data_IF_337157564069
#
_entry.id   IF_337157564069
#
_cell.length_a   1.000
_cell.length_b   1.000
_cell.length_c   1.000
_cell.angle_alpha   90.00
_cell.angle_beta   90.00
_cell.angle_gamma   90.00
#
_symmetry.space_group_name_H-M   'P 1'
#
loop_
_entity.id
_entity.type
_entity.pdbx_description
1 polymer ?
#
# COMPACT_ATOMS: atom_id res chain seq x y z
N UNK A 1 54.12 18.87 -11.62
CA UNK A 1 53.45 18.66 -10.54
C UNK A 1 51.75 18.83 -10.58
N UNK A 2 51.45 19.88 -11.64
CA UNK A 2 50.16 19.90 -12.18
C UNK A 2 49.34 18.98 -12.52
N UNK A 3 50.03 17.53 -13.64
CA UNK A 3 49.54 16.80 -14.20
C UNK A 3 49.10 15.68 -12.89
N UNK A 4 49.48 15.06 -12.20
CA UNK A 4 49.86 14.00 -10.99
C UNK A 4 48.08 14.66 -10.32
N UNK A 5 48.67 15.97 -9.39
CA UNK A 5 47.34 16.27 -8.54
C UNK A 5 46.00 16.58 -9.66
N UNK A 6 45.65 16.65 -10.86
CA UNK A 6 44.49 16.81 -11.84
C UNK A 6 44.22 15.58 -11.93
N UNK A 7 45.03 14.67 -12.25
CA UNK A 7 44.72 12.96 -12.45
C UNK A 7 44.59 12.51 -11.40
N UNK A 8 44.90 12.98 -10.01
CA UNK A 8 44.53 12.21 -8.68
C UNK A 8 43.27 12.74 -8.53
N UNK A 9 42.94 13.53 -8.30
CA UNK A 9 41.54 14.50 -8.60
C UNK A 9 40.56 13.97 -9.20
N UNK A 10 40.71 13.99 -10.51
CA UNK A 10 39.74 12.82 -11.69
C UNK A 10 39.37 11.57 -10.98
N UNK A 11 40.36 10.65 -11.04
CA UNK A 11 40.15 9.41 -10.36
C UNK A 11 39.48 9.58 -9.15
N UNK A 12 39.80 10.10 -8.56
CA UNK A 12 38.70 10.38 -6.99
C UNK A 12 37.34 10.89 -7.45
N UNK A 13 36.80 11.71 -8.18
CA UNK A 13 35.90 11.80 -8.87
C UNK A 13 35.17 10.98 -9.24
N UNK A 14 35.81 10.39 -10.47
CA UNK A 14 35.11 9.01 -11.06
C UNK A 14 34.76 7.88 -9.95
N UNK A 15 35.52 7.16 -9.19
CA UNK A 15 35.09 6.46 -7.84
C UNK A 15 34.28 6.69 -7.31
N UNK A 16 34.09 8.11 -6.71
CA UNK A 16 32.91 8.31 -6.18
C UNK A 16 31.76 8.52 -6.69
N UNK A 17 32.00 9.04 -7.77
CA UNK A 17 30.77 8.90 -9.05
C UNK A 17 30.66 7.56 -9.07
N UNK A 18 31.42 6.46 -9.52
CA UNK A 18 31.00 4.91 -9.71
C UNK A 18 30.38 4.11 -8.15
N UNK A 19 30.21 4.91 -7.20
CA UNK A 19 30.10 3.87 -5.82
C UNK A 19 28.74 5.09 -5.86
N UNK A 20 28.25 6.35 -5.51
CA UNK A 20 27.05 6.43 -5.61
C UNK A 20 26.08 5.95 -6.98
N UNK A 21 26.67 5.83 -8.11
CA UNK A 21 25.97 5.58 -9.08
C UNK A 21 25.28 4.16 -9.17
N UNK A 22 26.34 3.05 -8.26
CA UNK A 22 25.86 1.96 -7.35
C UNK A 22 25.28 1.74 -6.33
N UNK A 23 24.97 2.93 -5.63
CA UNK A 23 24.51 2.77 -4.27
C UNK A 23 22.77 3.60 -5.08
N UNK A 24 22.99 4.11 -5.79
CA UNK A 24 21.40 4.66 -6.43
C UNK A 24 21.12 4.14 -7.25
N UNK A 25 21.54 2.98 -7.65
CA UNK A 25 20.63 1.81 -8.16
C UNK A 25 21.17 0.29 -7.59
N UNK A 26 21.00 1.00 -5.75
CA UNK A 26 20.60 -0.61 -4.97
C UNK A 26 19.98 -2.01 -5.21
N UNK A 27 18.79 -1.78 -5.60
CA UNK A 27 17.37 -2.67 -5.92
C UNK A 27 17.80 -3.39 -7.30
N UNK A 28 18.51 -3.31 -8.16
CA UNK A 28 19.81 -3.66 -9.23
C UNK A 28 20.96 -4.32 -8.89
N UNK A 29 21.68 -3.50 -8.15
CA UNK A 29 22.71 -3.39 -8.15
C UNK A 29 23.02 -4.68 -7.02
N UNK A 30 22.53 -4.73 -5.89
CA UNK A 30 22.87 -5.61 -4.42
C UNK A 30 20.85 -6.15 -4.23
N UNK A 31 20.23 -6.86 -5.61
CA UNK A 31 19.38 -7.37 -5.26
C UNK A 31 19.13 -8.34 -4.23
N UNK A 32 18.22 -8.24 -3.14
CA UNK A 32 17.86 -8.63 -1.88
C UNK A 32 16.59 -9.63 -2.30
N UNK A 33 16.90 -11.15 -2.56
CA UNK A 33 15.30 -12.22 -2.55
C UNK A 33 15.64 -13.15 -1.34
N UNK A 34 14.79 -12.77 -1.24
CA UNK A 34 14.08 -13.64 0.55
C UNK A 34 13.07 -14.33 0.20
N UNK A 35 14.47 -15.59 -0.04
CA UNK A 35 13.93 -16.83 -0.72
C UNK A 35 13.98 -18.37 0.37
N UNK A 36 13.45 -19.43 0.90
CA UNK A 36 14.22 -20.25 1.86
C UNK A 36 14.59 -21.01 1.42
N UNK A 37 15.44 -20.79 0.07
CA UNK A 37 15.93 -21.78 -0.79
C UNK A 37 17.62 -21.34 -0.60
N UNK A 38 18.12 -22.38 0.13
CA UNK A 38 19.77 -22.12 0.45
C UNK A 38 20.85 -21.05 -0.49
N UNK A 39 20.77 -20.91 -1.50
CA UNK A 39 21.36 -20.71 -2.82
C UNK A 39 21.36 -19.15 -2.87
N UNK A 40 20.41 -18.75 -3.16
CA UNK A 40 19.77 -17.42 -2.89
C UNK A 40 19.87 -16.55 -1.60
N UNK A 41 20.27 -17.47 -0.36
CA UNK A 41 20.88 -17.16 0.84
C UNK A 41 21.95 -16.22 0.60
N UNK A 42 22.86 -16.88 -0.14
CA UNK A 42 24.23 -16.74 -0.46
C UNK A 42 24.39 -15.71 -1.38
N UNK A 43 23.71 -15.33 -2.71
CA UNK A 43 23.38 -13.90 -3.26
C UNK A 43 23.43 -12.87 -2.19
N UNK A 44 22.26 -12.67 -1.82
CA UNK A 44 21.99 -11.86 -0.55
C UNK A 44 23.07 -11.50 0.55
N UNK A 45 23.96 -12.24 0.86
CA UNK A 45 24.63 -12.01 1.42
C UNK A 45 25.79 -11.69 1.06
N UNK A 46 26.62 -11.81 -0.25
CA UNK A 46 27.01 -11.60 -0.87
C UNK A 46 26.93 -10.14 -1.66
N UNK A 47 26.13 -9.62 -1.98
CA UNK A 47 25.47 -8.42 -2.24
C UNK A 47 25.58 -7.37 -0.96
N UNK A 48 25.23 -7.85 0.24
CA UNK A 48 25.55 -7.07 1.54
C UNK A 48 26.75 -6.27 1.87
N UNK A 49 27.72 -8.22 1.38
CA UNK A 49 28.94 -7.96 1.64
C UNK A 49 29.86 -6.95 0.59
N UNK A 50 29.30 -6.41 -0.64
CA UNK A 50 29.36 -5.63 -1.64
C UNK A 50 29.16 -4.63 -1.19
N UNK A 51 27.67 -4.37 -0.54
CA UNK A 51 27.57 -2.68 -0.28
C UNK A 51 28.07 -2.35 1.04
N UNK A 52 28.47 -3.18 2.08
CA UNK A 52 29.60 -3.11 3.12
C UNK A 52 30.83 -2.55 2.60
N UNK A 53 31.33 -3.02 1.51
CA UNK A 53 32.74 -2.92 1.18
C UNK A 53 32.98 -1.26 0.15
N UNK A 54 31.72 -1.13 0.00
CA UNK A 54 31.53 -0.04 -1.06
C UNK A 54 31.89 1.75 0.13
N UNK A 55 31.02 1.15 1.30
CA UNK A 55 30.83 2.30 2.61
C UNK A 55 31.89 2.26 3.11
N UNK A 56 33.01 0.97 2.97
CA UNK A 56 33.96 1.42 3.47
C UNK A 56 35.10 1.68 3.15
N UNK A 57 35.08 1.89 1.38
CA UNK A 57 35.96 2.33 0.35
C UNK A 57 35.77 3.91 0.69
N UNK A 58 34.50 4.15 0.24
CA UNK A 58 33.61 5.83 0.80
C UNK A 58 34.01 6.27 1.60
N UNK A 59 33.96 5.54 3.18
CA UNK A 59 34.42 6.14 4.13
C UNK A 59 35.55 6.37 4.39
N UNK A 60 36.67 5.52 4.11
CA UNK A 60 38.41 5.92 3.91
C UNK A 60 38.93 6.74 3.24
N UNK A 61 38.23 6.98 1.95
CA UNK A 61 38.06 8.00 0.97
C UNK A 61 38.35 9.67 1.54
N UNK A 62 36.63 9.66 1.93
CA UNK A 62 36.54 10.88 2.51
C UNK A 62 36.83 11.56 3.81
N UNK A 63 37.27 10.26 4.52
CA UNK A 63 38.16 10.80 5.57
C UNK A 63 39.78 11.01 5.44
N UNK A 64 39.83 10.82 4.04
CA UNK A 64 41.89 10.91 3.44
C UNK A 64 42.05 11.94 3.27
N UNK A 65 43.71 12.66 3.78
CA UNK A 65 43.71 13.85 3.76
C UNK A 65 44.18 14.41 2.37
N UNK A 66 44.40 13.47 1.10
CA UNK A 66 44.88 13.66 -0.16
C UNK A 66 43.12 13.76 -0.38
N UNK A 67 42.47 13.28 -0.24
CA UNK A 67 41.21 13.79 -1.04
C UNK A 67 40.43 15.00 -0.92
N UNK A 68 41.08 15.63 0.76
CA UNK A 68 39.96 16.46 1.15
C UNK A 68 41.26 17.94 0.61
N UNK A 69 42.34 17.94 0.46
CA UNK A 69 43.50 18.51 -0.21
C UNK A 69 42.98 18.33 -1.70
N UNK A 70 42.42 17.56 -2.52
CA UNK A 70 42.10 17.51 -4.04
C UNK A 70 40.53 18.63 -3.94
N UNK A 71 40.00 18.00 -2.90
CA UNK A 71 38.26 18.48 -3.03
C UNK A 71 37.63 18.98 -1.68
N UNK A 72 38.41 20.09 -1.84
CA UNK A 72 38.10 21.07 0.01
C UNK A 72 36.76 21.32 -0.09
N UNK A 73 35.93 21.13 -1.14
CA UNK A 73 34.56 22.07 -0.02
C UNK A 73 33.43 20.72 -0.80
N UNK A 74 34.00 19.70 -0.73
CA UNK A 74 32.96 18.65 -1.16
C UNK A 74 32.47 18.27 0.63
N UNK A 75 30.79 18.06 0.69
CA UNK A 75 30.01 17.78 1.71
C UNK A 75 30.40 16.91 2.57
N UNK A 76 29.90 16.14 3.46
CA UNK A 76 29.91 15.10 4.33
C UNK A 76 29.37 14.06 3.88
N UNK A 77 30.07 12.77 3.29
CA UNK A 77 29.65 11.18 3.08
C UNK A 77 28.60 11.19 3.45
N UNK A 78 27.68 11.36 4.71
CA UNK A 78 26.27 11.27 4.99
C UNK A 78 25.54 12.35 4.73
N UNK A 79 25.70 13.47 3.71
CA UNK A 79 24.65 14.42 3.20
C UNK A 79 25.12 14.19 1.96
N UNK A 80 25.90 13.61 1.29
CA UNK A 80 25.90 13.31 -0.26
C UNK A 80 25.07 11.77 -0.60
N UNK A 81 25.50 10.66 0.51
CA UNK A 81 24.84 9.58 0.53
C UNK A 81 23.37 9.80 0.81
N UNK A 82 22.93 10.73 1.30
CA UNK A 82 21.57 10.85 1.98
C UNK A 82 20.69 11.76 0.53
N UNK A 83 21.48 12.35 0.04
CA UNK A 83 21.06 12.94 -1.12
C UNK A 83 20.61 12.54 -2.13
N UNK A 84 21.93 10.96 -2.19
CA UNK A 84 22.01 9.99 -3.08
C UNK A 84 20.98 9.19 -3.03
N UNK A 85 20.35 8.76 -1.69
CA UNK A 85 19.11 7.85 -1.24
C UNK A 85 18.21 8.25 -1.55
N UNK A 86 17.77 9.86 -1.12
CA UNK A 86 16.64 10.53 -1.74
C UNK A 86 16.25 10.67 -3.17
N UNK A 87 16.85 10.88 -3.85
CA UNK A 87 17.14 11.41 -5.31
C UNK A 87 16.47 9.46 -6.04
N UNK A 88 17.75 8.24 -5.20
CA UNK A 88 17.21 6.82 -6.15
C UNK A 88 15.85 6.48 -5.42
N UNK A 89 15.18 6.80 -4.25
CA UNK A 89 14.55 6.84 -3.96
C UNK A 89 12.66 7.41 -4.92
N UNK A 90 13.05 8.50 -5.08
CA UNK A 90 12.21 9.15 -5.81
C UNK A 90 12.17 8.69 -7.67
N UNK A 91 13.13 8.39 -7.72
CA UNK A 91 13.27 7.41 -9.28
C UNK A 91 12.81 6.23 -9.32
N UNK A 92 12.64 5.62 -8.29
CA UNK A 92 12.24 4.05 -7.80
C UNK A 92 11.09 4.47 -7.78
N UNK A 93 10.17 5.24 -7.05
CA UNK A 93 9.13 5.55 -6.82
C UNK A 93 8.50 5.91 -8.17
N UNK A 94 8.91 6.99 -8.67
CA UNK A 94 8.28 7.49 -10.34
C UNK A 94 8.29 6.76 -10.81
N UNK A 95 9.26 5.65 -11.32
CA UNK A 95 9.53 4.70 -12.70
C UNK A 95 7.96 3.56 -12.13
N UNK A 96 7.83 3.13 -10.90
CA UNK A 96 6.79 2.64 -10.63
C UNK A 96 5.26 2.89 -10.44
N UNK A 97 5.36 4.07 -10.34
CA UNK A 97 4.01 4.93 -10.62
C UNK A 97 3.84 5.21 -11.75
N UNK A 98 4.85 5.17 -12.91
CA UNK A 98 4.69 5.83 -14.31
C UNK A 98 4.11 4.38 -14.96
N UNK A 99 4.84 3.42 -14.93
CA UNK A 99 4.13 2.22 -15.28
C UNK A 99 2.84 1.77 -15.13
N UNK A 100 2.46 2.46 -13.56
CA UNK A 100 1.10 2.29 -13.15
C UNK A 100 -0.22 2.56 -14.55
N UNK A 101 0.54 4.16 -14.78
CA UNK A 101 -0.29 4.43 -16.05
C UNK A 101 -0.67 4.65 -17.18
N UNK A 102 0.84 3.79 -17.91
CA UNK A 102 0.97 3.59 -19.37
C UNK A 102 -0.05 2.38 -19.57
N UNK A 103 -0.54 1.57 -18.96
CA UNK A 103 -1.18 0.36 -19.33
C UNK A 103 -3.09 0.70 -19.42
N UNK A 104 -3.46 0.93 -20.88
CA UNK A 104 -4.46 0.75 -20.94
C UNK A 104 -6.08 0.02 -20.07
N UNK A 105 -7.21 0.70 -19.67
CA UNK A 105 -8.46 -0.03 -19.25
C UNK A 105 -8.34 -1.60 -18.32
N UNK A 106 -7.40 -2.01 -17.78
CA UNK A 106 -7.11 -2.57 -16.72
C UNK A 106 -7.74 -2.25 -15.30
N UNK A 107 -8.62 -2.70 -14.63
CA UNK A 107 -8.89 -2.66 -12.71
C UNK A 107 -7.82 -1.57 -12.00
N UNK A 108 -7.46 -0.97 -11.78
CA UNK A 108 -6.94 0.97 -11.48
C UNK A 108 -6.94 0.03 -9.91
N UNK A 109 -7.61 -0.47 -9.34
CA UNK A 109 -7.53 -1.23 -8.04
C UNK A 109 -6.56 -1.97 -7.94
N UNK A 110 -6.48 -3.04 -8.78
CA UNK A 110 -6.06 -4.55 -8.81
C UNK A 110 -4.60 -3.90 -8.89
N UNK A 111 -4.15 -2.85 -10.08
CA UNK A 111 -2.63 -2.72 -10.29
C UNK A 111 -1.94 -1.78 -9.05
N UNK A 112 -2.95 -1.34 -8.34
CA UNK A 112 -2.76 0.01 -7.46
C UNK A 112 -2.11 -1.31 -5.80
N UNK A 113 -3.08 -2.40 -5.88
CA UNK A 113 -2.55 -3.35 -4.89
C UNK A 113 -1.42 -3.82 -5.09
N UNK A 114 -1.14 -4.29 -6.78
CA UNK A 114 0.19 -5.08 -7.03
C UNK A 114 1.50 -4.14 -6.56
N UNK A 115 0.99 -2.36 -6.69
CA UNK A 115 2.22 -1.22 -6.90
C UNK A 115 1.87 -1.51 -5.36
N UNK A 116 1.16 -1.29 -4.07
CA UNK A 116 1.24 -1.31 -2.90
C UNK A 116 1.73 -2.59 -2.28
N UNK A 117 1.54 -3.80 -3.02
CA UNK A 117 2.75 -5.12 -2.68
C UNK A 117 4.52 -4.89 -2.81
N UNK A 118 4.16 -4.13 -4.46
CA UNK A 118 5.79 -3.84 -4.42
C UNK A 118 6.46 -3.06 -3.14
N UNK A 119 5.55 -2.08 -3.29
CA UNK A 119 6.35 -0.70 -1.81
C UNK A 119 6.39 -1.61 -0.79
N UNK A 120 5.68 -2.62 -0.33
CA UNK A 120 5.60 -3.06 1.02
C UNK A 120 7.24 -4.13 1.03
N UNK A 121 6.71 -4.97 -0.14
CA UNK A 121 8.61 -5.59 0.02
C UNK A 121 9.45 -4.88 -0.30
N UNK A 122 9.73 -3.48 -0.61
CA UNK A 122 10.69 -2.70 -0.70
C UNK A 122 11.63 -2.31 0.38
N UNK A 123 9.99 -1.74 1.17
CA UNK A 123 9.79 -1.19 2.25
C UNK A 123 10.68 -2.10 3.81
N UNK A 124 9.96 -3.59 3.54
CA UNK A 124 10.63 -4.57 4.44
C UNK A 124 11.93 -5.21 4.15
N UNK A 125 12.07 -4.96 2.85
CA UNK A 125 13.42 -5.37 2.32
C UNK A 125 14.64 -4.09 3.17
N UNK A 126 13.93 -2.85 2.87
CA UNK A 126 14.86 -1.62 3.37
C UNK A 126 15.18 -1.72 4.91
N UNK A 127 14.15 -1.94 5.46
CA UNK A 127 13.74 -1.79 6.86
C UNK A 127 14.76 -3.69 7.74
N UNK A 128 14.85 -4.66 6.54
CA UNK A 128 15.49 -5.80 7.49
C UNK A 128 16.98 -5.37 6.85
N UNK A 129 17.31 -5.60 6.01
CA UNK A 129 18.86 -5.40 5.26
C UNK A 129 19.62 -4.45 4.44
N UNK A 130 19.07 -3.48 4.34
CA UNK A 130 19.90 -1.77 4.08
C UNK A 130 19.63 -1.23 5.42
N UNK A 131 18.86 -0.60 5.94
CA UNK A 131 18.99 -0.10 7.04
C UNK A 131 19.90 -0.37 7.85
N UNK A 132 20.15 -1.46 8.47
CA UNK A 132 20.96 -2.09 9.43
C UNK A 132 22.84 -1.58 8.92
N UNK A 133 22.76 -2.16 7.70
CA UNK A 133 24.45 -1.52 6.75
C UNK A 133 24.48 -0.21 6.95
N UNK A 134 23.36 0.43 6.26
CA UNK A 134 23.51 2.53 6.45
C UNK A 134 23.75 2.69 8.15
N UNK A 135 22.93 2.30 8.79
CA UNK A 135 23.07 2.64 10.00
C UNK A 135 24.60 2.07 10.85
N UNK A 136 24.70 0.93 10.92
CA UNK A 136 26.50 0.71 11.54
C UNK A 136 27.58 0.50 10.65
N UNK A 137 27.57 1.23 9.09
CA UNK A 137 29.13 1.62 8.28
C UNK A 137 28.64 3.24 8.34
N UNK A 138 27.38 3.58 8.00
CA UNK A 138 27.41 4.93 8.01
C UNK A 138 26.71 6.40 8.51
N UNK A 139 25.96 5.60 9.50
CA UNK A 139 25.28 6.34 10.70
C UNK A 139 24.20 6.90 9.93
N UNK A 140 23.49 6.25 8.74
CA UNK A 140 22.22 6.87 7.69
C UNK A 140 20.87 6.01 8.45
N UNK A 141 20.07 6.72 8.52
CA UNK A 141 18.61 5.96 8.63
C UNK A 141 17.46 5.76 7.35
N UNK A 142 18.62 4.55 6.66
CA UNK A 142 18.08 4.50 5.27
C UNK A 142 16.79 4.21 5.11
N UNK A 143 16.00 3.42 6.60
CA UNK A 143 14.63 2.98 6.32
C UNK A 143 13.96 4.53 6.64
N UNK A 144 13.78 5.33 7.18
CA UNK A 144 13.64 6.38 7.72
C UNK A 144 13.62 7.26 6.24
N UNK A 145 14.64 7.57 5.62
CA UNK A 145 14.58 8.28 4.36
C UNK A 145 13.93 7.73 3.18
N UNK A 146 13.48 6.54 2.80
CA UNK A 146 12.69 5.80 1.79
C UNK A 146 11.47 5.77 2.51
N UNK A 147 10.93 5.45 3.49
CA UNK A 147 9.42 5.76 4.08
C UNK A 147 8.83 7.53 3.80
N UNK A 148 9.60 8.41 4.06
CA UNK A 148 9.27 9.14 3.85
C UNK A 148 9.30 9.96 2.48
N UNK A 149 9.58 9.34 1.88
CA UNK A 149 9.84 9.01 0.48
C UNK A 149 8.58 8.82 -0.06
N UNK A 150 8.70 7.85 0.59
CA UNK A 150 7.24 7.12 -0.47
C UNK A 150 6.13 7.21 0.48
N UNK A 151 5.87 7.74 1.54
CA UNK A 151 4.55 8.01 1.91
C UNK A 151 3.35 9.23 1.53
N UNK A 152 4.14 10.07 0.94
CA UNK A 152 3.41 11.19 0.59
C UNK A 152 2.73 10.23 -1.23
N UNK A 153 3.69 9.67 -1.92
CA UNK A 153 3.19 9.85 -3.20
C UNK A 153 2.57 8.46 -3.16
N UNK A 154 2.46 7.69 -2.32
CA UNK A 154 1.48 6.41 -2.17
C UNK A 154 0.24 6.82 -1.81
N UNK A 155 -0.16 7.66 -0.80
CA UNK A 155 -1.07 8.36 -0.37
C UNK A 155 -2.08 8.65 -1.18
N UNK A 156 -1.09 9.90 -2.14
CA UNK A 156 -1.56 10.66 -3.20
C UNK A 156 -2.20 9.59 -4.24
N UNK A 157 -1.44 8.98 -4.27
CA UNK A 157 -2.17 7.74 -5.23
C UNK A 157 -3.02 6.92 -5.56
N UNK A 158 -3.23 6.22 -3.87
CA UNK A 158 -4.40 5.81 -3.59
C UNK A 158 -5.54 7.08 -3.40
N UNK A 159 -5.12 8.00 -3.04
CA UNK A 159 -6.92 9.34 -2.79
C UNK A 159 -6.88 9.11 -4.71
N UNK A 160 -5.67 9.16 -5.53
CA UNK A 160 -6.31 9.51 -6.89
C UNK A 160 -7.29 8.49 -7.65
N UNK A 161 -6.61 6.83 -6.94
CA UNK A 161 -7.28 5.80 -8.07
C UNK A 161 -8.49 5.55 -6.89
N UNK A 162 -8.93 6.19 -5.74
CA UNK A 162 -10.18 5.78 -4.74
C UNK A 162 -11.05 6.96 -5.31
N UNK A 163 -10.89 7.91 -5.86
CA UNK A 163 -11.20 8.98 -6.27
C UNK A 163 -12.38 8.60 -7.72
N UNK A 164 -11.17 8.04 -8.62
CA UNK A 164 -11.78 7.41 -9.56
C UNK A 164 -12.38 6.90 -9.89
N UNK A 165 -12.47 5.69 -8.93
CA UNK A 165 -13.13 4.29 -9.02
C UNK A 165 -14.60 4.49 -7.94
N UNK A 166 -14.28 5.56 -6.90
CA UNK A 166 -15.74 5.46 -6.17
C UNK A 166 -16.21 7.17 -6.08
N UNK A 167 -15.35 7.77 -6.75
CA UNK A 167 -16.00 9.34 -6.80
C UNK A 167 -15.56 10.20 -5.83
N UNK A 168 -15.71 11.55 -6.27
CA UNK A 168 -15.05 12.79 -4.68
C UNK A 168 -15.31 12.69 -3.64
N UNK A 169 -16.75 12.08 -3.15
CA UNK A 169 -17.23 12.03 -1.78
C UNK A 169 -16.56 11.51 -1.08
N UNK A 170 -16.05 10.24 -1.62
CA UNK A 170 -15.00 9.63 -0.79
C UNK A 170 -14.33 10.75 0.20
N UNK A 171 -13.62 11.95 -0.17
CA UNK A 171 -13.18 13.27 0.85
C UNK A 171 -14.05 13.26 2.11
N UNK A 172 -15.40 13.16 1.59
CA UNK A 172 -16.31 13.50 3.05
C UNK A 172 -16.13 12.22 3.83
N UNK A 173 -15.19 12.68 5.24
CA UNK A 173 -15.29 11.70 5.74
C UNK A 173 -16.04 12.58 7.30
N UNK A 174 -16.90 12.21 8.21
CA UNK A 174 -17.99 12.62 8.62
C UNK A 174 -17.20 13.12 9.82
N UNK A 175 -17.38 14.12 10.25
CA UNK A 175 -16.55 14.40 11.64
C UNK A 175 -17.27 13.80 12.64
N UNK A 176 -18.31 13.45 12.65
CA UNK A 176 -19.03 12.77 13.93
C UNK A 176 -18.14 11.27 14.13
N UNK A 177 -17.09 10.50 12.84
CA UNK A 177 -16.82 9.65 13.50
C UNK A 177 -15.32 9.70 13.89
N UNK A 178 -14.93 10.94 13.59
CA UNK A 178 -13.31 11.35 14.19
C UNK A 178 -13.72 11.50 16.07
N UNK A 179 -14.99 11.64 16.23
CA UNK A 179 -15.11 11.85 18.09
C UNK A 179 -15.90 10.55 18.40
N UNK A 180 -16.45 9.82 17.64
CA UNK A 180 -16.68 8.16 17.60
C UNK A 180 -15.55 7.60 17.43
N UNK A 181 -14.64 7.36 17.12
CA UNK A 181 -13.10 6.58 16.70
C UNK A 181 -12.19 6.98 17.83
N UNK A 182 -12.02 8.14 18.43
CA UNK A 182 -11.25 9.07 18.87
C UNK A 182 -11.56 8.27 20.26
N UNK A 183 -13.25 7.66 20.81
CA UNK A 183 -13.20 7.55 21.98
C UNK A 183 -13.46 5.80 22.20
N UNK A 184 -13.61 5.31 20.69
CA UNK A 184 -14.43 3.67 21.05
C UNK A 184 -13.30 2.53 20.73
N UNK A 185 -11.89 3.13 21.00
CA UNK A 185 -11.03 2.29 21.31
C UNK A 185 -11.39 1.77 23.02
N UNK A 186 -12.59 2.40 23.51
CA UNK A 186 -12.69 2.21 25.19
C UNK A 186 -13.97 2.15 25.19
N UNK A 187 -14.76 1.48 25.04
CA UNK A 187 -16.16 1.27 25.05
C UNK A 187 -17.66 1.37 23.74
N UNK A 188 -18.05 -0.04 23.81
CA UNK A 188 -19.26 -0.18 22.83
C UNK A 188 -20.41 0.16 23.69
N UNK A 189 -21.60 -0.09 23.03
CA UNK A 189 -22.31 -0.25 21.71
C UNK A 189 -23.28 1.05 21.30
N UNK A 190 -23.98 0.71 19.54
CA UNK A 190 -25.05 1.16 19.18
C UNK A 190 -25.57 2.09 18.81
N UNK A 191 -26.71 1.90 17.94
CA UNK A 191 -27.65 2.36 17.31
C UNK A 191 -27.42 3.47 15.84
N UNK A 192 -28.45 3.41 15.14
CA UNK A 192 -29.79 2.77 14.78
C UNK A 192 -30.38 3.45 13.59
N UNK A 193 -31.12 3.22 12.44
CA UNK A 193 -32.42 3.46 11.50
C UNK A 193 -32.13 3.99 9.95
N UNK A 194 -32.83 4.05 9.69
CA UNK A 194 -33.35 5.06 8.35
C UNK A 194 -32.59 4.34 6.97
N UNK A 195 -33.73 3.97 5.68
CA UNK A 195 -35.51 4.49 5.49
C UNK A 195 -35.57 3.96 4.13
N UNK A 196 -36.84 3.26 4.10
CA UNK A 196 -37.76 2.38 3.00
C UNK A 196 -37.51 3.59 1.80
N UNK A 197 -37.14 3.21 0.66
CA UNK A 197 -37.78 3.47 -0.92
C UNK A 197 -37.24 2.32 -1.81
N UNK A 198 -38.52 1.29 -2.01
CA UNK A 198 -38.48 0.15 -3.44
C UNK A 198 -38.99 1.20 -4.74
N UNK A 199 -37.96 1.43 -5.89
CA UNK A 199 -38.55 -0.28 -6.89
C UNK A 199 -37.28 -0.09 -7.70
N UNK A 200 -37.37 -1.72 -8.64
CA UNK A 200 -38.11 -2.35 -9.31
C UNK A 200 -37.02 -3.47 -10.05
N UNK A 201 -38.17 -4.14 -10.67
CA UNK A 201 -37.83 -5.56 -11.15
C UNK A 201 -36.56 -5.54 -12.21
N UNK A 202 -35.32 -5.44 -12.02
CA UNK A 202 -34.13 -6.07 -12.89
C UNK A 202 -34.07 -7.38 -13.30
N UNK A 203 -33.49 -7.29 -14.78
CA UNK A 203 -33.56 -8.13 -15.36
C UNK A 203 -32.42 -9.33 -14.74
N UNK A 204 -32.00 -10.43 -14.64
CA UNK A 204 -31.49 -11.56 -14.01
C UNK A 204 -30.12 -11.31 -14.38
N UNK A 205 -29.84 -11.44 -15.40
CA UNK A 205 -28.25 -11.82 -15.93
C UNK A 205 -28.08 -9.92 -15.74
N UNK A 206 -28.67 -8.85 -15.96
CA UNK A 206 -27.84 -7.36 -15.20
C UNK A 206 -27.52 -7.79 -13.97
N UNK A 207 -28.07 -8.62 -12.97
CA UNK A 207 -28.27 -8.25 -12.11
C UNK A 207 -26.98 -9.04 -11.28
N UNK A 208 -26.60 -10.04 -12.10
CA UNK A 208 -25.89 -11.05 -11.68
C UNK A 208 -24.39 -10.64 -12.30
N UNK A 209 -24.47 -10.12 -13.18
CA UNK A 209 -23.40 -9.31 -13.41
C UNK A 209 -22.85 -8.27 -12.50
N UNK A 210 -23.73 -7.22 -12.18
CA UNK A 210 -23.35 -6.69 -10.99
C UNK A 210 -23.08 -6.95 -9.46
N UNK A 211 -23.63 -7.96 -9.49
CA UNK A 211 -23.26 -8.77 -8.10
C UNK A 211 -21.67 -9.56 -8.26
N UNK A 212 -21.03 -9.86 -9.11
CA UNK A 212 -20.22 -10.35 -9.57
C UNK A 212 -18.89 -9.23 -9.47
N UNK A 213 -19.96 -8.19 -9.93
CA UNK A 213 -18.28 -7.08 -10.28
C UNK A 213 -18.53 -6.18 -8.20
N UNK A 214 -19.89 -6.06 -7.71
CA UNK A 214 -19.51 -6.09 -6.15
C UNK A 214 -18.85 -6.56 -5.40
N UNK A 215 -18.69 -7.84 -5.80
CA UNK A 215 -18.36 -9.06 -4.24
C UNK A 215 -16.30 -8.80 -5.03
N UNK A 216 -16.53 -8.60 -6.60
CA UNK A 216 -14.47 -7.87 -6.76
C UNK A 216 -13.97 -7.25 -5.80
N UNK A 217 -14.94 -6.10 -6.07
CA UNK A 217 -14.54 -4.65 -5.72
C UNK A 217 -14.40 -4.58 -4.42
N UNK A 218 -15.19 -5.53 -3.72
CA UNK A 218 -14.96 -5.53 -1.98
C UNK A 218 -13.66 -6.28 -1.46
N UNK A 219 -13.23 -7.35 -2.06
CA UNK A 219 -12.25 -7.96 -2.12
C UNK A 219 -10.64 -7.20 -1.94
N UNK A 220 -11.10 -6.61 -3.05
CA UNK A 220 -9.97 -5.75 -4.00
C UNK A 220 -9.87 -4.40 -2.39
N UNK A 221 -10.98 -4.00 -2.19
CA UNK A 221 -11.07 -2.82 -1.38
C UNK A 221 -10.53 -3.16 0.36
N UNK A 222 -10.68 -4.47 0.64
CA UNK A 222 -10.48 -5.22 1.37
C UNK A 222 -8.62 -5.14 1.83
N UNK A 223 -8.32 -5.92 0.23
CA UNK A 223 -6.77 -6.29 0.07
C UNK A 223 -6.00 -5.38 0.19
N UNK A 224 -6.17 -3.95 -0.47
CA UNK A 224 -5.51 -2.87 -0.79
C UNK A 224 -6.01 -2.08 0.85
N UNK A 225 -6.51 -1.94 1.71
CA UNK A 225 -6.66 -1.54 3.06
C UNK A 225 -5.95 -2.31 3.90
N UNK A 226 -5.85 -3.56 3.69
CA UNK A 226 -4.82 -4.42 4.68
C UNK A 226 -3.58 -3.99 4.51
N UNK A 227 -3.49 -4.35 3.14
CA UNK A 227 -2.08 -3.47 2.49
C UNK A 227 -1.41 -2.33 3.15
N UNK A 228 -2.15 -1.45 3.22
CA UNK A 228 -1.84 0.25 3.18
C UNK A 228 -1.85 -0.35 4.71
N UNK A 229 -2.55 -0.83 5.73
CA UNK A 229 -2.43 -0.79 6.84
C UNK A 229 -0.78 -1.88 7.19
N UNK A 230 -0.60 -2.70 6.56
CA UNK A 230 0.58 -3.09 6.83
C UNK A 230 2.00 -1.78 6.57
N UNK A 231 1.52 -1.41 5.39
CA UNK A 231 2.73 -0.08 5.25
C UNK A 231 2.53 0.74 6.18
N UNK A 232 1.21 1.04 6.67
CA UNK A 232 1.53 1.85 8.24
C UNK A 232 1.80 1.68 9.44
N UNK A 233 1.83 0.20 9.52
CA UNK A 233 2.67 -0.68 10.70
C UNK A 233 3.54 -0.12 10.81
N UNK A 234 4.58 -0.61 9.86
CA UNK A 234 6.17 -0.14 9.49
C UNK A 234 5.97 0.87 9.88
N UNK A 235 5.72 2.12 10.08
CA UNK A 235 5.90 3.53 11.07
C UNK A 235 6.57 3.38 11.79
N UNK A 236 5.85 2.36 13.19
CA UNK A 236 6.53 2.01 14.12
C UNK A 236 8.32 1.93 14.16
N UNK A 237 8.82 2.02 13.17
CA UNK A 237 10.07 1.47 12.94
C UNK A 237 10.92 3.11 12.89
N UNK A 238 10.20 4.12 12.64
CA UNK A 238 10.45 5.83 12.61
C UNK A 238 10.36 6.13 13.96
N UNK A 239 11.06 6.99 14.46
CA UNK A 239 11.42 8.31 15.54
C UNK A 239 10.06 8.58 15.22
N UNK A 240 9.59 8.69 17.15
CA UNK A 240 8.33 9.35 17.10
C UNK A 240 8.31 10.78 16.45
N UNK A 241 9.15 11.56 16.42
CA UNK A 241 9.33 12.80 15.84
C UNK A 241 8.70 12.70 14.05
N UNK A 242 9.67 11.59 13.44
CA UNK A 242 9.06 11.51 12.59
C UNK A 242 7.77 11.18 12.06
N UNK A 243 7.28 10.19 12.99
CA UNK A 243 5.88 10.14 12.65
C UNK A 243 4.79 10.66 12.31
N UNK A 244 4.65 11.84 13.52
CA UNK A 244 3.88 12.70 13.30
C UNK A 244 3.03 13.44 11.56
N UNK A 245 4.08 13.58 11.20
CA UNK A 245 4.12 14.13 9.89
C UNK A 245 3.88 13.39 8.74
N UNK A 246 3.10 12.22 8.72
CA UNK A 246 2.91 11.62 7.85
C UNK A 246 1.63 11.11 7.04
N UNK A 247 1.52 11.35 5.78
CA UNK A 247 0.60 11.50 5.32
C UNK A 247 -0.60 10.42 5.48
N UNK A 248 -0.16 8.87 5.50
CA UNK A 248 -0.54 7.41 5.86
C UNK A 248 -1.37 7.16 6.86
N UNK A 249 -1.13 8.08 7.81
CA UNK A 249 -1.74 8.72 9.50
C UNK A 249 -3.70 8.59 9.17
N UNK A 250 -3.80 9.17 7.96
CA UNK A 250 -5.15 9.64 7.45
C UNK A 250 -5.93 8.45 6.18
N UNK A 251 -5.00 7.18 6.16
CA UNK A 251 -5.47 6.64 5.07
C UNK A 251 -6.45 6.22 5.11
N UNK A 252 -7.36 5.90 6.28
CA UNK A 252 -8.44 5.34 6.22
C UNK A 252 -9.69 5.78 6.05
N UNK A 253 -9.30 7.42 6.33
CA UNK A 253 -10.58 8.44 5.53
C UNK A 253 -11.15 8.04 3.90
N UNK A 254 -9.94 7.78 3.38
CA UNK A 254 -10.19 7.06 1.81
C UNK A 254 -11.53 6.18 1.54
N UNK A 255 -11.00 5.32 2.69
CA UNK A 255 -11.75 3.73 2.84
C UNK A 255 -13.38 4.03 2.86
N UNK A 256 -13.55 5.46 4.05
CA UNK A 256 -14.62 5.33 5.17
C UNK A 256 -15.98 4.87 3.95
N UNK A 257 -15.87 5.72 2.98
CA UNK A 257 -17.60 5.83 2.58
C UNK A 257 -17.37 4.66 1.29
N UNK A 258 -16.98 4.19 0.87
CA UNK A 258 -16.40 3.19 -0.26
C UNK A 258 -16.82 2.06 1.08
N UNK A 259 -16.54 1.57 2.55
CA UNK A 259 -17.11 0.70 3.34
C UNK A 259 -18.40 0.49 3.44
N UNK A 260 -18.98 2.04 3.41
CA UNK A 260 -20.46 2.18 4.00
C UNK A 260 -21.00 1.82 3.27
N UNK A 261 -20.96 2.71 2.06
CA UNK A 261 -21.93 1.98 0.64
C UNK A 261 -21.88 0.47 0.66
N UNK A 262 -21.18 -0.15 0.17
CA UNK A 262 -20.51 -1.15 0.38
C UNK A 262 -21.28 -2.57 1.95
N UNK A 263 -21.35 -2.08 3.16
CA UNK A 263 -22.39 -2.50 3.56
C UNK A 263 -23.71 -1.75 3.97
N UNK A 264 -23.95 -0.93 3.17
CA UNK A 264 -25.63 -0.19 2.86
C UNK A 264 -26.38 -1.31 1.65
N UNK A 265 -25.64 -1.30 0.56
CA UNK A 265 -25.82 -2.22 -0.38
C UNK A 265 -25.90 -3.94 0.02
N UNK A 266 -24.78 -4.44 1.32
CA UNK A 266 -25.10 -5.93 2.22
C UNK A 266 -26.27 -5.72 2.49
N UNK A 267 -26.57 -4.78 3.58
CA UNK A 267 -27.81 -4.96 4.24
C UNK A 267 -29.06 -4.94 3.70
N UNK A 268 -29.26 -3.88 2.31
CA UNK A 268 -30.44 -3.88 1.10
C UNK A 268 -30.61 -5.21 1.01
N UNK A 269 -29.34 -6.44 0.03
CA UNK A 269 -29.63 -7.37 -0.36
C UNK A 269 -30.42 -8.43 0.73
N UNK A 270 -29.52 -8.38 2.14
CA UNK A 270 -30.15 -9.36 3.05
C UNK A 270 -31.81 -8.75 3.44
N UNK A 271 -31.89 -7.60 3.87
CA UNK A 271 -33.58 -7.54 4.00
C UNK A 271 -34.11 -8.03 2.56
N UNK A 272 -33.77 -8.12 1.44
CA UNK A 272 -34.72 -8.37 0.33
C UNK A 272 -34.90 -9.43 0.26
N UNK A 273 -33.37 -10.43 0.53
CA UNK A 273 -33.61 -11.99 0.69
C UNK A 273 -34.25 -12.38 2.14
N UNK A 274 -34.09 -11.44 2.83
CA UNK A 274 -35.46 -12.16 4.22
C UNK A 274 -36.69 -11.75 3.83
N UNK A 275 -37.40 -10.74 2.92
CA UNK A 275 -38.43 -10.51 2.45
C UNK A 275 -38.67 -11.73 1.50
N UNK A 276 -38.32 -12.32 0.36
CA UNK A 276 -37.97 -13.08 -0.40
C UNK A 276 -38.08 -14.69 0.38
N UNK A 277 -37.72 -15.14 1.50
CA UNK A 277 -38.24 -16.20 1.62
C UNK A 277 -39.12 -15.63 2.44
N UNK A 278 -39.74 -15.19 3.29
CA UNK A 278 -41.26 -14.63 3.94
C UNK A 278 -42.16 -14.86 2.78
N UNK A 279 -41.91 -14.10 2.03
CA UNK A 279 -43.15 -14.76 0.56
C UNK A 279 -43.16 -15.70 0.24
N UNK A 280 -42.19 -16.46 0.01
CA UNK A 280 -41.39 -17.74 -0.62
C UNK A 280 -42.58 -18.83 0.59
N UNK A 281 -42.09 -18.82 1.65
CA UNK A 281 -42.52 -19.59 2.60
C UNK A 281 -44.12 -19.44 2.79
N UNK A 282 -44.57 -17.94 3.01
CA UNK A 282 -46.19 -17.72 2.72
C UNK A 282 -46.87 -18.24 1.38
N UNK A 283 -46.44 -18.58 0.00
CA UNK A 283 -46.51 -18.68 -1.02
C UNK A 283 -46.48 -20.63 -0.78
N UNK A 284 -45.83 -21.51 0.03
CA UNK A 284 -45.81 -22.77 0.44
C UNK A 284 -46.44 -23.24 1.08
N UNK A 285 -46.86 -22.62 2.42
CA UNK A 285 -48.16 -22.20 3.21
C UNK A 285 -49.29 -22.19 2.78
N UNK A 286 -49.96 -21.36 1.71
CA UNK A 286 -50.56 -21.17 0.78
C UNK A 286 -51.10 -22.56 -0.05
N UNK A 287 -50.12 -22.81 -0.53
CA UNK A 287 -50.29 -24.34 -1.62
C UNK A 287 -50.82 -25.35 -0.59
N UNK A 288 -50.03 -25.65 0.11
CA UNK A 288 -50.25 -26.72 1.04
C UNK A 288 -51.66 -26.60 1.67
N UNK A 289 -52.18 -25.75 2.41
CA UNK A 289 -53.55 -25.30 2.56
C UNK A 289 -55.01 -25.59 1.30
N UNK A 290 -54.43 -25.22 0.33
CA UNK A 290 -54.99 -25.37 -0.71
C UNK A 290 -54.95 -26.21 -1.48
N UNK A 291 -54.19 -27.44 -1.34
CA UNK A 291 -54.27 -28.95 -1.29
C UNK A 291 -54.90 -29.64 -0.58
N UNK A 292 -54.72 -29.32 1.24
CA UNK A 292 -55.29 -29.82 1.91
C UNK A 292 -57.03 -29.70 1.66
N UNK A 293 -57.15 -28.81 1.59
CA UNK A 293 -58.91 -28.13 0.83
C UNK A 293 -59.35 -28.94 -0.05
N UNK A 294 -58.48 -29.22 -1.62
CA UNK A 294 -59.11 -30.00 -2.73
C UNK A 294 -59.19 -30.88 -2.50
N UNK A 295 -58.64 -32.15 -1.11
CA UNK A 295 -58.58 -33.43 -1.01
C UNK A 295 -59.53 -33.77 0.16
N UNK A 296 -60.00 -32.43 0.68
CA UNK A 296 -61.35 -33.25 1.42
C UNK A 296 -62.50 -32.69 1.20
N UNK A 297 -62.48 -32.00 0.19
CA UNK A 297 -63.80 -31.78 -1.01
C UNK A 297 -64.06 -33.06 -1.48
N UNK A 298 -62.97 -33.45 -1.81
CA UNK A 298 -62.88 -35.10 -3.06
C UNK A 298 -63.81 -36.30 -1.79
N UNK A 299 -63.22 -36.11 -0.82
CA UNK A 299 -63.84 -37.21 0.32
C UNK A 299 -65.20 -36.89 0.59
N UNK A 300 -66.14 -35.46 0.50
CA UNK A 300 -67.24 -35.18 0.80
C UNK A 300 -67.97 -35.27 0.13
N UNK A 301 -67.34 -35.73 -1.19
CA UNK A 301 -68.12 -36.17 -2.56
C UNK A 301 -68.34 -37.24 -2.96
N UNK A 302 -68.16 -38.50 -2.80
CA UNK A 302 -68.02 -39.67 -2.42
C UNK A 302 -69.18 -40.37 -1.64
#
# INVERSE_FOLDING_TARGET
MGSLSESLKESFKLLVKHCFKLISNLRETFPITENRLGLLKLESVLSQKELKFIHQILNKIFNSDAFKCCLPFQNSLIHELSSVIKNASTDWVDKNTTSFFRKSEDDNLKKLIELCYTVYLDLLTAQRFYDPIFKNEINIDYFTILYKKIDPTLINLVEKVMVEEFGEDIKKFPAQVLSKYGQSLMNSPDLKKENENSPTRGNLNSILNYVTITEQISINLFELYSLIYVIFRMKSCLADSDQLSLNILRFYELFYMPYKRWIDLIKKRVDNKIDKCFDSEKVSIVSTIRKDNFFSKQLLNM
#
